data_IF_019542493129
#
_entry.id   IF_019542493129
#
_cell.length_a   1.000
_cell.length_b   1.000
_cell.length_c   1.000
_cell.angle_alpha   90.00
_cell.angle_beta   90.00
_cell.angle_gamma   90.00
#
_symmetry.space_group_name_H-M   'P 1'
#
loop_
_entity.id
_entity.type
_entity.pdbx_description
1 polymer ?
#
# COMPACT_ATOMS: atom_id res chain seq x y z
N UNK A 1 5.22 42.29 -24.15
CA UNK A 1 6.58 42.12 -23.33
C UNK A 1 6.04 40.51 -22.59
N UNK A 2 5.14 40.77 -21.62
CA UNK A 2 5.18 39.23 -20.99
C UNK A 2 4.42 38.27 -21.68
N UNK A 3 3.60 38.00 -23.01
CA UNK A 3 3.55 36.98 -23.88
C UNK A 3 4.22 36.45 -24.63
N UNK A 4 5.62 37.15 -25.06
CA UNK A 4 6.44 36.42 -26.09
C UNK A 4 7.47 35.71 -25.59
N UNK A 5 7.96 36.43 -24.21
CA UNK A 5 8.51 35.27 -23.46
C UNK A 5 8.07 34.18 -22.90
N UNK A 6 6.55 34.52 -22.35
CA UNK A 6 6.11 32.72 -21.79
C UNK A 6 5.73 32.06 -23.02
N UNK A 7 5.81 32.57 -24.10
CA UNK A 7 5.86 31.73 -25.59
C UNK A 7 7.14 31.27 -26.00
N UNK A 8 8.12 32.16 -25.98
CA UNK A 8 9.50 31.24 -26.00
C UNK A 8 10.24 30.41 -25.11
N UNK A 9 9.53 30.12 -23.62
CA UNK A 9 9.92 29.83 -22.84
C UNK A 9 8.58 28.33 -23.44
N UNK A 10 7.40 28.40 -23.89
CA UNK A 10 6.78 27.54 -23.93
C UNK A 10 7.29 26.50 -25.08
N UNK A 11 8.04 27.41 -26.07
CA UNK A 11 8.26 26.83 -27.47
C UNK A 11 10.01 25.87 -27.47
N UNK A 12 10.81 26.22 -26.06
CA UNK A 12 11.85 25.44 -25.45
C UNK A 12 11.44 24.27 -24.91
N UNK A 13 9.39 24.25 -24.37
CA UNK A 13 9.06 23.36 -24.55
C UNK A 13 8.25 22.11 -25.21
N UNK A 14 8.90 22.27 -26.86
CA UNK A 14 8.62 21.62 -27.57
C UNK A 14 10.29 21.00 -28.50
N UNK A 15 11.16 21.54 -28.37
CA UNK A 15 12.59 21.10 -28.60
C UNK A 15 12.90 20.24 -28.07
N UNK A 16 14.00 19.16 -28.06
CA UNK A 16 14.40 18.03 -27.17
C UNK A 16 15.95 18.87 -26.26
N UNK A 17 15.51 20.23 -26.09
CA UNK A 17 17.02 21.06 -26.01
C UNK A 17 16.85 20.76 -24.29
N UNK A 18 17.76 20.50 -24.02
CA UNK A 18 18.30 20.41 -22.10
C UNK A 18 19.22 21.26 -21.94
N UNK A 19 19.27 22.87 -21.95
CA UNK A 19 20.58 23.02 -21.82
C UNK A 19 20.78 23.58 -20.43
N UNK A 20 19.96 23.36 -19.14
CA UNK A 20 20.43 22.95 -17.88
C UNK A 20 21.28 21.79 -17.25
N UNK A 21 22.38 22.24 -16.89
CA UNK A 21 23.35 20.94 -16.82
C UNK A 21 23.39 20.70 -15.51
N UNK A 22 23.66 20.06 -14.77
CA UNK A 22 23.66 19.35 -13.65
C UNK A 22 25.48 19.09 -13.67
N UNK A 23 26.28 19.81 -13.08
CA UNK A 23 27.41 20.23 -12.88
C UNK A 23 28.22 18.84 -11.52
N UNK A 24 27.33 18.20 -10.81
CA UNK A 24 27.40 16.77 -10.46
C UNK A 24 27.49 15.70 -10.82
N UNK A 25 26.90 15.31 -11.61
CA UNK A 25 26.40 14.49 -12.29
C UNK A 25 26.24 14.18 -14.31
N UNK A 26 26.66 15.51 -14.35
CA UNK A 26 26.09 16.13 -16.11
C UNK A 26 24.79 15.50 -16.88
N UNK A 27 23.49 15.38 -15.97
CA UNK A 27 22.46 15.21 -16.50
C UNK A 27 21.96 16.61 -16.54
N UNK A 28 21.16 16.52 -17.68
CA UNK A 28 20.65 17.51 -18.69
C UNK A 28 19.45 17.73 -18.23
N UNK A 29 18.55 19.18 -18.07
CA UNK A 29 17.74 19.13 -17.93
C UNK A 29 17.04 20.57 -18.62
N UNK A 30 15.79 20.57 -18.82
CA UNK A 30 14.99 21.33 -19.65
C UNK A 30 14.67 22.67 -19.49
N UNK A 31 14.66 22.95 -17.88
CA UNK A 31 14.68 24.42 -17.10
C UNK A 31 15.45 24.29 -16.19
N UNK A 32 15.94 25.63 -15.58
CA UNK A 32 16.62 25.47 -14.20
C UNK A 32 15.25 24.76 -13.53
N UNK A 33 14.40 25.27 -12.78
CA UNK A 33 13.59 24.39 -11.97
C UNK A 33 13.76 22.91 -11.68
N UNK A 34 13.52 22.23 -12.78
CA UNK A 34 13.81 21.23 -12.95
C UNK A 34 15.38 20.50 -12.42
N UNK A 35 16.14 21.29 -12.68
CA UNK A 35 18.10 21.41 -12.69
C UNK A 35 17.68 20.98 -11.10
N UNK A 36 17.23 22.44 -10.03
CA UNK A 36 17.17 23.08 -8.85
C UNK A 36 16.73 21.58 -7.86
N UNK A 37 15.46 21.06 -8.14
CA UNK A 37 14.88 19.86 -7.59
C UNK A 37 15.97 18.62 -7.84
N UNK A 38 16.73 18.59 -8.67
CA UNK A 38 17.47 17.87 -9.28
C UNK A 38 19.07 17.66 -8.42
N UNK A 39 19.07 19.24 -8.25
CA UNK A 39 20.19 19.11 -7.38
C UNK A 39 20.11 18.80 -5.81
N UNK A 40 18.77 19.11 -5.45
CA UNK A 40 18.33 18.63 -4.11
C UNK A 40 19.20 16.89 -3.62
N UNK A 41 19.12 16.07 -4.47
CA UNK A 41 19.56 14.85 -4.80
C UNK A 41 20.49 15.10 -4.04
N UNK A 42 21.49 15.40 -4.93
CA UNK A 42 23.15 15.36 -4.40
C UNK A 42 23.38 16.33 -2.82
N UNK A 43 22.52 17.30 -2.73
CA UNK A 43 22.48 17.94 -1.30
C UNK A 43 22.35 17.36 -0.42
N UNK A 44 21.40 16.24 -0.64
CA UNK A 44 20.09 15.78 0.08
C UNK A 44 19.53 16.80 1.01
N UNK A 45 19.44 18.05 0.64
CA UNK A 45 18.29 18.94 1.26
C UNK A 45 16.98 18.52 0.83
N UNK A 46 15.97 18.58 1.82
CA UNK A 46 14.53 18.27 1.87
C UNK A 46 13.94 19.23 2.28
N UNK A 47 13.58 20.50 1.88
CA UNK A 47 13.18 21.14 2.99
C UNK A 47 11.42 21.70 3.54
N UNK A 48 11.05 20.71 3.00
CA UNK A 48 9.67 20.51 3.32
C UNK A 48 9.64 19.24 4.48
N UNK A 49 8.98 19.71 5.13
CA UNK A 49 9.50 18.99 6.62
C UNK A 49 7.70 18.63 6.82
N UNK A 50 7.13 17.65 7.42
CA UNK A 50 5.89 17.68 7.91
C UNK A 50 6.24 17.06 9.45
N UNK A 51 4.92 18.32 10.18
CA UNK A 51 5.18 18.70 10.94
C UNK A 51 4.44 17.65 12.14
N UNK A 52 3.77 16.58 11.61
CA UNK A 52 3.07 15.75 12.25
C UNK A 52 3.79 14.45 12.27
N UNK A 53 5.26 13.92 11.93
CA UNK A 53 6.04 13.01 11.34
C UNK A 53 7.49 13.50 11.68
N UNK A 54 8.12 14.77 11.63
CA UNK A 54 9.46 15.08 11.22
C UNK A 54 9.62 14.34 9.45
N UNK A 55 9.33 13.80 8.69
CA UNK A 55 9.34 13.16 7.75
C UNK A 55 10.37 14.58 6.69
N UNK A 56 11.03 14.64 6.12
CA UNK A 56 11.46 15.64 5.27
C UNK A 56 11.22 15.17 3.28
N UNK A 57 10.87 16.23 2.59
CA UNK A 57 10.46 15.90 1.29
C UNK A 57 11.44 17.13 0.36
N UNK A 58 12.08 16.63 -1.12
CA UNK A 58 12.52 17.57 -1.66
C UNK A 58 11.56 18.37 -2.40
N UNK A 59 10.65 18.00 -2.64
CA UNK A 59 9.44 18.67 -3.19
C UNK A 59 8.20 19.14 -2.37
N UNK A 60 7.22 20.18 -2.39
CA UNK A 60 5.78 20.52 -1.73
C UNK A 60 5.02 19.38 -2.16
N UNK A 61 4.91 19.25 -3.30
CA UNK A 61 3.69 18.02 -3.71
C UNK A 61 3.76 17.25 -2.94
N UNK A 62 5.24 16.23 -3.01
CA UNK A 62 5.12 15.31 -2.06
C UNK A 62 5.03 15.05 -0.68
N UNK A 63 5.43 16.65 0.17
CA UNK A 63 4.83 16.54 1.18
C UNK A 63 3.24 16.77 1.85
N UNK A 64 2.68 17.43 0.81
CA UNK A 64 1.08 17.42 0.74
C UNK A 64 0.69 15.59 0.13
N UNK A 65 1.42 15.26 -0.88
CA UNK A 65 0.65 13.41 -0.90
C UNK A 65 0.78 13.10 0.22
N UNK A 66 1.99 13.26 1.03
CA UNK A 66 2.49 12.67 2.52
C UNK A 66 1.21 12.86 3.53
N UNK A 67 0.88 14.20 3.37
CA UNK A 67 0.05 14.81 4.74
C UNK A 67 -1.30 13.81 4.52
N UNK A 68 -1.30 13.57 3.56
CA UNK A 68 -2.66 12.64 3.08
C UNK A 68 -3.27 11.23 3.80
N UNK A 69 -1.31 11.03 3.99
CA UNK A 69 -1.62 9.61 4.98
C UNK A 69 -1.90 9.56 6.24
N UNK A 70 -1.61 11.07 6.86
CA UNK A 70 -2.66 11.87 7.96
C UNK A 70 -3.94 11.96 8.15
N UNK A 71 -4.21 12.06 7.74
CA UNK A 71 -5.59 12.93 7.26
C UNK A 71 -6.53 11.78 6.68
N UNK A 72 -5.85 10.85 5.88
CA UNK A 72 -6.79 9.64 5.30
C UNK A 72 -7.69 10.14 4.19
N UNK A 73 -7.05 11.51 3.77
CA UNK A 73 -7.89 12.02 2.77
C UNK A 73 -7.60 11.18 1.36
N UNK A 74 -8.11 10.94 0.60
CA UNK A 74 -8.64 10.44 -0.58
C UNK A 74 -9.05 10.73 -2.01
N UNK A 75 -8.75 11.61 -2.72
CA UNK A 75 -9.31 12.89 -3.71
C UNK A 75 -10.08 11.64 -4.87
N UNK A 76 -9.12 10.79 -5.47
CA UNK A 76 -9.35 9.93 -6.21
C UNK A 76 -9.91 8.86 -6.30
N UNK A 77 -11.55 8.89 -6.97
CA UNK A 77 -12.83 8.02 -6.21
C UNK A 77 -12.51 7.26 -7.70
N UNK A 78 -12.91 5.83 -7.69
CA UNK A 78 -12.94 5.15 -8.82
C UNK A 78 -14.74 5.04 -8.95
N UNK A 79 -14.88 5.63 -10.19
CA UNK A 79 -16.49 5.74 -9.79
C UNK A 79 -17.42 3.85 -10.77
N UNK A 80 -16.79 3.23 -10.78
CA UNK A 80 -17.08 2.23 -10.59
C UNK A 80 -17.44 1.40 -9.64
N UNK A 81 -16.60 1.34 -8.63
CA UNK A 81 -16.39 0.60 -7.10
C UNK A 81 -16.74 1.70 -5.91
N UNK A 82 -16.40 2.85 -6.30
CA UNK A 82 -16.27 4.39 -5.22
C UNK A 82 -14.90 3.73 -4.59
N UNK A 83 -14.34 3.19 -4.78
CA UNK A 83 -13.16 3.22 -4.15
C UNK A 83 -12.16 4.00 -4.12
N UNK A 84 -11.60 4.64 -2.97
CA UNK A 84 -10.91 5.99 -3.27
C UNK A 84 -9.66 5.55 -3.18
N UNK A 85 -8.72 6.68 -3.78
CA UNK A 85 -6.94 6.33 -3.43
C UNK A 85 -6.63 8.14 -3.11
N UNK A 86 -5.70 7.73 -2.55
CA UNK A 86 -4.39 9.29 -2.34
C UNK A 86 -3.94 9.94 -3.29
N UNK A 87 -3.57 9.06 -4.60
CA UNK A 87 -3.02 9.72 -5.55
C UNK A 87 -3.98 9.25 -6.87
N UNK A 88 -4.39 9.87 -7.99
CA UNK A 88 -4.61 10.00 -9.14
C UNK A 88 -3.74 8.76 -10.01
N UNK A 89 -2.12 8.39 -10.10
CA UNK A 89 -1.80 7.26 -10.20
C UNK A 89 -2.11 6.05 -9.71
N UNK A 90 -2.68 5.92 -8.65
CA UNK A 90 -2.96 4.86 -8.25
C UNK A 90 -4.42 4.21 -8.40
N UNK A 91 -5.46 5.10 -9.00
CA UNK A 91 -6.74 5.02 -9.55
C UNK A 91 -6.73 4.82 -10.67
N UNK A 92 -5.55 5.26 -11.56
CA UNK A 92 -4.99 4.69 -12.83
C UNK A 92 -5.16 3.17 -12.63
N UNK A 93 -4.06 3.08 -11.84
CA UNK A 93 -3.87 1.41 -11.99
C UNK A 93 -4.61 0.45 -11.50
N UNK A 94 -5.47 1.00 -10.56
CA UNK A 94 -6.44 0.26 -10.10
C UNK A 94 -8.31 0.02 -11.26
N UNK A 95 -7.66 0.99 -12.02
CA UNK A 95 -9.10 1.13 -13.03
C UNK A 95 -8.81 -0.30 -13.99
N UNK A 96 -7.55 -0.45 -14.70
CA UNK A 96 -7.01 -1.66 -14.51
C UNK A 96 -7.69 -2.41 -14.04
N UNK A 97 -7.96 -2.79 -12.75
CA UNK A 97 -8.33 -3.95 -12.65
C UNK A 97 -9.68 -4.34 -12.74
N UNK A 98 -10.42 -3.76 -13.60
CA UNK A 98 -12.05 -3.33 -13.83
C UNK A 98 -11.63 -3.81 -15.47
N UNK A 99 -10.95 -3.06 -15.87
CA UNK A 99 -10.78 -3.13 -17.65
C UNK A 99 -10.07 -4.14 -18.30
N UNK A 100 -9.21 -4.83 -17.11
CA UNK A 100 -8.30 -6.43 -17.70
C UNK A 100 -6.92 -5.70 -18.50
N UNK A 101 -6.81 -3.96 -18.63
CA UNK A 101 -5.94 -3.78 -19.39
C UNK A 101 -4.33 -3.83 -18.31
N UNK A 102 -2.73 -4.81 -18.98
CA UNK A 102 -2.16 -5.45 -18.78
C UNK A 102 -0.94 -4.73 -19.78
N UNK A 103 -0.54 -3.78 -19.96
CA UNK A 103 0.27 -2.68 -20.53
C UNK A 103 2.22 -3.53 -20.56
N UNK A 104 2.07 -3.92 -19.27
CA UNK A 104 3.34 -4.21 -18.47
C UNK A 104 3.83 -5.63 -19.28
N UNK A 105 4.42 -6.06 -19.96
CA UNK A 105 4.49 -7.52 -21.01
C UNK A 105 6.21 -7.97 -20.17
N UNK A 106 5.91 -9.19 -19.69
CA UNK A 106 7.40 -9.59 -19.11
C UNK A 106 8.36 -10.65 -20.88
N UNK A 107 9.02 -10.21 -21.24
CA UNK A 107 9.82 -10.27 -22.60
C UNK A 107 10.06 -12.14 -22.17
N UNK A 108 10.33 -12.32 -21.24
CA UNK A 108 10.81 -13.76 -20.82
C UNK A 108 10.13 -14.97 -20.65
N UNK A 109 8.50 -14.38 -20.25
CA UNK A 109 7.27 -15.60 -19.86
C UNK A 109 6.25 -14.92 -20.37
N UNK A 110 6.25 -13.82 -21.38
CA UNK A 110 5.04 -13.41 -21.70
C UNK A 110 4.20 -12.90 -20.58
N UNK A 111 4.10 -12.53 -19.67
CA UNK A 111 3.22 -12.34 -18.90
C UNK A 111 3.14 -11.27 -18.55
N UNK A 112 1.68 -10.74 -18.34
CA UNK A 112 1.18 -8.99 -18.65
C UNK A 112 0.45 -9.24 -17.05
N UNK A 113 1.18 -7.39 -16.52
CA UNK A 113 0.72 -6.93 -15.58
C UNK A 113 0.27 -5.64 -15.72
N UNK A 114 -0.95 -5.13 -14.84
CA UNK A 114 -1.47 -3.68 -14.93
C UNK A 114 -0.20 -2.44 -14.27
N UNK A 115 0.75 -2.71 -14.20
CA UNK A 115 1.88 -1.52 -13.39
C UNK A 115 3.38 -2.41 -13.18
N UNK A 116 3.96 -1.21 -13.82
CA UNK A 116 5.30 -1.62 -14.15
C UNK A 116 6.26 -1.89 -13.21
N UNK A 117 5.42 -1.76 -11.80
CA UNK A 117 6.42 -2.24 -10.53
C UNK A 117 6.36 -3.32 -10.49
N UNK A 118 4.90 -3.96 -10.20
CA UNK A 118 4.66 -5.35 -10.72
C UNK A 118 5.74 -6.73 -11.53
N UNK A 119 5.80 -5.84 -12.99
CA UNK A 119 6.50 -5.83 -13.56
C UNK A 119 8.26 -6.40 -13.50
N UNK A 120 8.53 -5.16 -12.73
CA UNK A 120 10.05 -5.39 -12.14
C UNK A 120 9.95 -6.47 -10.87
N UNK A 121 9.26 -6.65 -9.87
CA UNK A 121 8.84 -7.50 -9.38
C UNK A 121 9.18 -8.73 -9.62
N UNK A 122 8.28 -9.11 -10.91
CA UNK A 122 8.19 -10.35 -11.18
C UNK A 122 9.34 -10.64 -11.92
N UNK A 123 10.22 -9.97 -12.81
CA UNK A 123 11.28 -10.37 -13.23
C UNK A 123 12.61 -11.13 -12.19
N UNK A 124 12.12 -10.63 -10.70
CA UNK A 124 13.27 -11.29 -9.32
C UNK A 124 12.65 -13.02 -9.76
N UNK A 125 11.56 -13.45 -10.52
CA UNK A 125 11.43 -14.46 -10.12
C UNK A 125 12.55 -15.50 -11.45
N UNK A 126 12.63 -14.85 -12.31
CA UNK A 126 13.70 -15.61 -13.57
C UNK A 126 14.93 -15.12 -13.10
N UNK A 127 15.25 -13.84 -12.28
CA UNK A 127 17.04 -13.39 -12.09
C UNK A 127 17.16 -14.39 -10.65
N UNK A 128 16.36 -14.42 -9.89
CA UNK A 128 16.50 -14.80 -8.96
C UNK A 128 16.86 -14.02 -7.55
N UNK A 129 16.61 -12.88 -7.85
CA UNK A 129 17.11 -11.79 -7.01
C UNK A 129 16.43 -11.46 -6.06
N UNK A 130 17.02 -11.94 -4.98
CA UNK A 130 16.12 -11.27 -3.32
C UNK A 130 17.04 -9.86 -2.57
N UNK A 131 16.61 -8.95 -3.22
CA UNK A 131 17.37 -7.79 -2.27
C UNK A 131 17.02 -7.22 -0.88
N UNK A 132 16.02 -8.13 -0.18
CA UNK A 132 15.35 -7.78 0.78
C UNK A 132 15.62 -8.85 1.91
N UNK A 133 16.73 -8.47 2.93
CA UNK A 133 16.79 -9.71 3.51
C UNK A 133 16.47 -9.20 4.70
N UNK A 134 16.37 -10.49 5.63
CA UNK A 134 16.29 -10.26 7.06
C UNK A 134 17.16 -10.71 7.95
N UNK A 135 17.11 -9.10 8.76
CA UNK A 135 18.55 -8.85 9.95
C UNK A 135 18.90 -9.86 10.88
N UNK A 136 17.48 -10.74 10.89
CA UNK A 136 17.19 -11.28 12.51
C UNK A 136 17.54 -13.04 11.68
N UNK A 137 17.51 -13.16 10.40
CA UNK A 137 17.59 -14.67 10.45
C UNK A 137 18.28 -14.66 8.77
N UNK A 138 18.43 -13.81 8.31
CA UNK A 138 19.18 -14.05 7.14
C UNK A 138 18.19 -14.42 5.68
N UNK A 139 17.03 -14.38 5.88
CA UNK A 139 16.21 -15.12 4.75
C UNK A 139 15.78 -13.89 3.88
N UNK A 140 16.11 -13.94 2.44
CA UNK A 140 15.99 -12.81 1.40
C UNK A 140 14.87 -13.36 0.71
N UNK A 141 14.31 -12.11 0.55
CA UNK A 141 12.57 -11.69 -0.59
C UNK A 141 13.17 -10.94 -1.31
N UNK A 142 12.17 -11.37 -2.48
CA UNK A 142 11.88 -10.54 -4.03
C UNK A 142 11.33 -8.69 -3.41
N UNK A 143 10.60 -9.04 -2.88
CA UNK A 143 9.40 -8.01 -2.16
C UNK A 143 9.56 -7.12 -0.86
N UNK A 144 10.11 -6.10 -0.40
CA UNK A 144 10.00 -5.70 0.90
C UNK A 144 8.82 -5.72 1.43
N UNK A 145 7.10 -5.77 1.04
CA UNK A 145 5.96 -6.25 1.65
C UNK A 145 6.18 -7.75 1.66
N UNK A 146 6.59 -8.52 1.32
CA UNK A 146 7.03 -10.22 1.62
C UNK A 146 8.30 -10.03 3.31
N UNK A 147 9.07 -9.11 3.01
CA UNK A 147 10.32 -9.01 3.96
C UNK A 147 9.38 -8.93 5.48
N UNK A 148 8.58 -7.46 5.14
CA UNK A 148 7.82 -7.10 6.03
C UNK A 148 7.03 -8.06 6.68
N UNK A 149 5.94 -8.90 5.69
CA UNK A 149 5.54 -9.83 6.59
C UNK A 149 5.69 -10.98 7.58
N UNK A 150 7.17 -11.15 6.91
CA UNK A 150 8.12 -12.12 7.39
C UNK A 150 8.64 -11.71 8.78
N UNK A 151 8.96 -10.46 9.05
CA UNK A 151 9.09 -10.27 10.21
C UNK A 151 8.53 -10.09 11.66
N UNK A 152 7.00 -10.26 10.75
CA UNK A 152 6.08 -10.42 11.86
C UNK A 152 6.02 -11.97 13.00
N UNK A 153 6.72 -13.03 12.23
CA UNK A 153 7.20 -14.53 12.92
C UNK A 153 8.01 -14.03 14.26
N UNK A 154 8.60 -13.03 14.07
CA UNK A 154 9.82 -12.96 15.11
C UNK A 154 9.60 -11.82 15.97
N UNK A 155 8.48 -10.66 15.82
CA UNK A 155 7.85 -9.80 16.54
C UNK A 155 6.16 -10.19 17.45
N UNK A 156 6.28 -11.45 16.98
CA UNK A 156 4.85 -12.15 17.43
C UNK A 156 3.53 -11.06 16.97
N UNK A 157 3.85 -10.03 15.83
CA UNK A 157 2.96 -9.29 15.72
C UNK A 157 1.36 -10.19 15.08
N UNK A 158 0.65 -10.22 15.55
CA UNK A 158 -0.74 -10.84 15.20
C UNK A 158 -1.98 -10.03 14.70
N UNK A 159 -1.76 -9.22 13.62
CA UNK A 159 -2.80 -7.90 13.64
C UNK A 159 -4.63 -8.28 13.21
N UNK A 160 -4.53 -9.36 12.54
CA UNK A 160 -5.46 -9.67 11.82
C UNK A 160 -6.56 -10.51 13.51
N UNK A 161 -7.30 -9.89 13.82
CA UNK A 161 -8.31 -9.97 15.42
C UNK A 161 -9.37 -10.57 15.11
N UNK A 162 -10.01 -12.05 15.39
CA UNK A 162 -11.39 -12.71 15.15
C UNK A 162 -12.18 -12.00 16.31
N UNK A 163 -13.43 -11.31 15.86
CA UNK A 163 -14.18 -10.34 16.66
C UNK A 163 -14.69 -11.77 17.25
N UNK A 164 -15.12 -12.61 16.94
CA UNK A 164 -16.25 -13.73 17.60
C UNK A 164 -15.40 -14.32 18.22
N UNK A 165 -14.40 -14.85 18.54
CA UNK A 165 -13.62 -15.48 19.46
C UNK A 165 -12.04 -15.06 20.12
N UNK A 166 -11.78 -13.92 19.73
CA UNK A 166 -10.36 -13.07 20.05
C UNK A 166 -9.37 -13.86 19.72
N UNK A 167 -8.93 -14.78 19.05
CA UNK A 167 -8.17 -15.61 18.05
C UNK A 167 -7.22 -14.34 17.04
N UNK A 168 -6.31 -14.44 17.13
CA UNK A 168 -5.44 -13.40 16.67
C UNK A 168 -4.58 -14.13 15.91
N UNK A 169 -4.30 -13.53 14.18
CA UNK A 169 -3.59 -14.35 13.04
C UNK A 169 -2.51 -13.01 12.91
N UNK A 170 -1.23 -13.56 12.24
CA UNK A 170 -0.23 -12.94 11.81
C UNK A 170 -0.72 -12.46 10.33
N UNK A 171 -1.39 -13.14 9.36
CA UNK A 171 -1.76 -13.09 8.34
C UNK A 171 -3.66 -12.67 7.98
N UNK A 172 -4.21 -11.97 7.22
CA UNK A 172 -5.07 -11.98 6.59
C UNK A 172 -5.89 -13.20 6.60
N UNK A 173 -5.05 -14.11 5.21
CA UNK A 173 -6.02 -15.33 4.68
C UNK A 173 -6.38 -16.75 5.76
N UNK A 174 -5.16 -16.50 6.96
CA UNK A 174 -5.33 -17.53 8.42
C UNK A 174 -7.16 -16.61 8.67
N UNK A 175 -6.83 -15.43 9.15
CA UNK A 175 -8.37 -15.39 9.82
C UNK A 175 -9.47 -15.61 8.64
N UNK A 176 -9.14 -15.65 6.84
CA UNK A 176 -10.57 -15.90 6.79
C UNK A 176 -10.63 -17.16 6.65
N UNK A 177 -9.80 -18.34 6.74
CA UNK A 177 -10.00 -19.57 6.75
C UNK A 177 -10.46 -20.08 8.00
N UNK A 178 -9.94 -19.28 9.42
CA UNK A 178 -10.63 -19.47 10.66
C UNK A 178 -12.09 -18.85 10.64
N UNK A 179 -12.11 -17.80 9.81
CA UNK A 179 -13.31 -17.35 9.92
C UNK A 179 -14.81 -18.26 8.91
N UNK A 180 -14.21 -19.17 8.25
CA UNK A 180 -14.82 -20.08 7.42
C UNK A 180 -15.44 -21.59 8.29
N UNK A 181 -14.51 -21.53 9.23
CA UNK A 181 -15.11 -22.50 10.54
C UNK A 181 -16.72 -22.26 11.33
N UNK A 182 -16.74 -21.02 11.33
CA UNK A 182 -18.34 -19.90 11.77
C UNK A 182 -19.44 -20.40 10.52
N UNK A 183 -18.79 -20.61 9.38
CA UNK A 183 -19.58 -20.65 8.07
C UNK A 183 -20.02 -21.98 8.04
N UNK A 184 -18.90 -23.05 8.38
CA UNK A 184 -19.46 -24.84 8.16
C UNK A 184 -20.11 -25.37 9.03
N UNK A 185 -19.41 -25.18 10.33
CA UNK A 185 -20.27 -25.36 11.09
C UNK A 185 -21.61 -24.60 11.63
N UNK A 186 -22.70 -25.23 11.93
CA UNK A 186 -24.25 -24.29 12.74
C UNK A 186 -23.18 -24.08 13.77
N UNK A 187 -23.36 -22.86 13.78
CA UNK A 187 -22.98 -21.87 14.95
C UNK A 187 -24.45 -22.42 16.04
N UNK A 188 -23.98 -22.82 16.79
CA UNK A 188 -25.25 -22.43 18.24
C UNK A 188 -25.69 -21.07 18.59
N UNK A 189 -26.40 -20.57 17.97
CA UNK A 189 -26.48 -19.07 17.84
C UNK A 189 -27.33 -18.42 19.32
N UNK A 190 -27.27 -18.20 20.47
CA UNK A 190 -27.86 -17.62 21.66
C UNK A 190 -29.08 -16.77 21.27
N UNK A 191 -30.11 -17.30 21.28
CA UNK A 191 -31.50 -16.57 20.97
C UNK A 191 -31.48 -15.09 21.80
N UNK A 192 -31.38 -15.20 22.62
CA UNK A 192 -31.43 -14.00 24.17
C UNK A 192 -30.63 -12.75 23.43
N UNK A 193 -29.28 -13.52 23.03
CA UNK A 193 -28.67 -11.85 22.80
C UNK A 193 -27.58 -12.16 21.43
N UNK A 194 -27.80 -13.22 20.38
CA UNK A 194 -27.22 -13.54 19.14
C UNK A 194 -26.05 -13.48 19.65
N UNK A 195 -25.22 -13.96 20.16
CA UNK A 195 -24.37 -14.92 20.54
C UNK A 195 -23.80 -15.73 19.83
N UNK A 196 -22.30 -16.33 18.86
CA UNK A 196 -22.74 -17.84 18.60
C UNK A 196 -21.17 -18.62 19.27
N UNK A 197 -21.97 -19.77 19.22
CA UNK A 197 -21.28 -21.04 20.46
C UNK A 197 -20.54 -21.82 19.24
N UNK A 198 -19.30 -22.45 18.94
CA UNK A 198 -18.77 -23.65 18.61
C UNK A 198 -19.27 -24.61 18.60
N UNK A 199 -20.49 -25.01 19.61
CA UNK A 199 -20.97 -26.17 20.18
C UNK A 199 -21.62 -26.03 20.90
N UNK A 200 -23.59 -27.09 21.17
CA UNK A 200 -24.11 -26.68 22.08
C UNK A 200 -23.68 -26.82 23.61
N UNK A 201 -23.05 -27.03 23.51
CA UNK A 201 -22.17 -27.23 25.34
C UNK A 201 -22.03 -25.97 25.66
N UNK A 202 -21.25 -25.53 24.90
CA UNK A 202 -21.24 -24.16 25.18
C UNK A 202 -22.25 -22.81 25.24
N UNK A 203 -23.00 -22.60 24.08
CA UNK A 203 -24.27 -22.64 24.24
C UNK A 203 -25.25 -22.46 25.40
N UNK A 204 -25.47 -24.19 25.88
CA UNK A 204 -26.08 -24.42 26.85
C UNK A 204 -25.70 -23.55 28.47
N UNK A 205 -23.98 -23.97 28.48
CA UNK A 205 -23.54 -23.09 29.69
C UNK A 205 -23.71 -21.60 29.71
N UNK A 206 -23.47 -20.82 28.63
CA UNK A 206 -23.75 -19.31 28.39
C UNK A 206 -25.62 -18.86 28.40
N UNK A 207 -26.47 -20.08 28.15
CA UNK A 207 -27.76 -19.66 28.36
C UNK A 207 -28.31 -19.41 29.67
N UNK A 208 -27.83 -20.16 30.87
CA UNK A 208 -27.78 -20.04 32.10
C UNK A 208 -27.48 -18.75 32.38
N UNK A 209 -26.79 -18.19 32.27
CA UNK A 209 -26.31 -16.54 32.46
C UNK A 209 -27.66 -15.85 32.28
N UNK A 210 -28.38 -16.30 30.97
CA UNK A 210 -30.03 -15.34 31.23
C UNK A 210 -31.09 -16.01 31.91
N UNK A 211 -30.83 -16.79 32.59
CA UNK A 211 -31.69 -17.73 33.45
C UNK A 211 -31.49 -17.31 35.38
N UNK A 212 -30.93 -16.73 35.07
CA UNK A 212 -30.49 -16.66 36.87
C UNK A 212 -32.26 -15.90 37.44
N UNK A 213 -33.34 -16.64 37.43
CA UNK A 213 -34.00 -16.56 38.62
C UNK A 213 -33.28 -17.11 39.45
N UNK A 214 -33.68 -16.39 40.53
CA UNK A 214 -32.91 -16.10 42.45
C UNK A 214 -34.04 -16.87 42.77
N UNK A 215 -33.53 -17.88 43.82
CA UNK A 215 -33.98 -19.21 44.44
C UNK A 215 -34.38 -18.37 45.57
N UNK A 216 -36.09 -18.03 46.16
CA UNK A 216 -36.67 -18.10 47.35
C UNK A 216 -36.94 -19.14 48.01
#
# INVERSE_FOLDING_TARGET
>A
YNRVYLLNEHVKTHTEEKPFICMICGKSFRNSSCLNKHIQIHTGIKPYECKDCGKTFTVSSSLTEHIRTHTGEKPYECRVCGKAFTTSSHLVVHIRTHTGEKPYICKECGKAFASSSHLIEHRRTHTGEKPYVCNECGKAFRASSHLRKHGRIHTGQKPYKCKECGKAYSRFYLLKEHLKTYTEEQLFVCKNCGKSFKNSSCLNHHAQIHTDEKPY
#
